data_IF_744935399672
#
_entry.id   IF_744935399672
#
_cell.length_a   1.000
_cell.length_b   1.000
_cell.length_c   1.000
_cell.angle_alpha   90.00
_cell.angle_beta   90.00
_cell.angle_gamma   90.00
#
_symmetry.space_group_name_H-M   'P 1'
#
loop_
_entity.id
_entity.type
_entity.pdbx_description
1 polymer ?
#
# COMPACT_ATOMS: atom_id res chain seq x y z
N UNK A 1 68.99 16.52 -0.40
CA UNK A 1 68.88 16.97 0.73
C UNK A 1 67.05 15.86 1.11
N UNK A 2 67.22 15.86 1.79
CA UNK A 2 65.40 15.13 2.45
C UNK A 2 64.73 15.27 2.20
N UNK A 3 63.19 15.12 2.33
CA UNK A 3 62.22 14.77 2.90
C UNK A 3 60.90 14.28 1.91
N UNK A 4 60.69 13.37 2.78
CA UNK A 4 59.14 12.74 2.73
C UNK A 4 58.51 12.73 1.79
N UNK A 5 57.69 11.50 2.03
CA UNK A 5 56.78 10.77 2.27
C UNK A 5 55.42 11.49 2.50
N UNK A 6 54.32 10.53 2.26
CA UNK A 6 53.71 9.81 1.74
C UNK A 6 52.58 10.22 0.88
N UNK A 7 52.09 9.07 0.08
CA UNK A 7 50.79 8.18 -0.80
C UNK A 7 49.80 8.12 0.07
N UNK A 8 48.43 9.02 0.30
CA UNK A 8 47.31 8.15 1.02
C UNK A 8 46.35 7.89 0.05
N UNK A 9 45.96 6.90 -1.07
CA UNK A 9 44.77 6.07 -1.49
C UNK A 9 43.35 6.00 -0.32
N UNK A 10 43.07 6.59 0.23
CA UNK A 10 42.12 6.47 0.72
C UNK A 10 40.71 5.07 0.15
N UNK A 11 40.82 4.16 0.11
CA UNK A 11 40.46 3.12 -0.01
C UNK A 11 38.89 3.00 0.99
N UNK A 12 37.81 3.53 0.51
CA UNK A 12 36.45 3.47 1.51
C UNK A 12 35.94 2.22 0.83
N UNK A 13 36.32 1.32 1.47
CA UNK A 13 35.62 0.17 1.83
C UNK A 13 34.95 0.22 2.76
N UNK A 14 33.71 0.65 1.91
CA UNK A 14 31.96 0.22 2.16
C UNK A 14 31.99 -1.30 2.54
N UNK A 15 31.92 -1.87 3.43
CA UNK A 15 30.92 -3.34 4.06
C UNK A 15 30.01 -3.08 4.94
N UNK A 16 29.10 -2.73 4.29
CA UNK A 16 27.61 -3.19 5.01
C UNK A 16 27.02 -4.35 4.44
N UNK A 17 26.59 -5.22 5.51
CA UNK A 17 26.87 -6.42 6.11
C UNK A 17 25.27 -6.76 4.88
N UNK A 18 25.51 -8.23 4.86
CA UNK A 18 24.01 -8.63 3.95
C UNK A 18 23.18 -9.14 4.97
N UNK A 19 22.22 -7.82 5.23
CA UNK A 19 21.24 -7.86 5.70
C UNK A 19 20.07 -8.78 4.38
N UNK A 20 19.67 -10.37 5.28
CA UNK A 20 18.75 -11.03 4.79
C UNK A 20 17.58 -9.48 4.47
N UNK A 21 17.30 -9.58 3.29
CA UNK A 21 15.82 -8.50 2.86
C UNK A 21 15.12 -9.42 3.90
N UNK A 22 14.83 -8.62 4.67
CA UNK A 22 13.12 -9.36 5.33
C UNK A 22 11.99 -8.56 4.10
N UNK A 23 11.39 -9.74 3.79
CA UNK A 23 10.63 -9.42 2.89
C UNK A 23 9.32 -8.70 3.80
N UNK A 24 9.63 -7.34 3.76
CA UNK A 24 8.67 -6.63 4.63
C UNK A 24 7.38 -7.26 4.30
N UNK A 25 6.71 -8.35 5.07
CA UNK A 25 5.41 -8.83 5.35
C UNK A 25 5.01 -7.60 4.42
N UNK A 26 3.62 -7.55 3.58
CA UNK A 26 2.45 -6.60 3.66
C UNK A 26 2.16 -6.03 4.73
N UNK A 27 2.21 -4.74 4.54
CA UNK A 27 1.73 -3.96 5.20
C UNK A 27 0.20 -3.94 5.39
N UNK A 28 -0.72 -4.38 7.17
CA UNK A 28 -1.58 -4.53 6.89
C UNK A 28 -2.32 -3.68 7.18
N UNK A 29 -3.78 -3.46 6.90
CA UNK A 29 -4.84 -2.05 7.53
C UNK A 29 -4.71 -2.53 8.96
N UNK A 30 -4.60 -1.17 9.67
CA UNK A 30 -4.70 -1.29 10.82
C UNK A 30 -6.33 -1.51 11.16
N UNK A 31 -7.49 -1.70 12.70
CA UNK A 31 -8.35 -1.82 12.81
C UNK A 31 -8.58 -3.59 13.33
N UNK A 32 -9.78 -3.08 14.11
CA UNK A 32 -10.28 -4.46 14.77
C UNK A 32 -11.54 -5.23 14.09
N UNK A 33 -12.53 -4.14 13.35
CA UNK A 33 -13.67 -4.40 12.46
C UNK A 33 -13.57 -4.95 11.17
N UNK A 34 -13.88 -6.21 10.28
CA UNK A 34 -13.88 -6.16 9.19
C UNK A 34 -12.66 -7.20 8.85
N UNK A 35 -12.37 -7.77 7.35
CA UNK A 35 -11.76 -8.34 7.08
C UNK A 35 -10.86 -7.67 6.52
N UNK A 36 -9.40 -8.78 6.83
CA UNK A 36 -8.11 -8.53 6.08
C UNK A 36 -7.92 -9.17 4.86
N UNK A 37 -8.09 -8.04 3.91
CA UNK A 37 -7.81 -8.63 2.07
C UNK A 37 -6.31 -7.65 1.73
N UNK A 38 -6.02 -8.52 0.27
CA UNK A 38 -4.75 -8.03 0.10
C UNK A 38 -5.17 -7.00 -1.49
N UNK A 39 -4.54 -6.28 -1.72
CA UNK A 39 -4.82 -5.13 -3.11
C UNK A 39 -3.74 -5.99 -4.07
N UNK A 40 -4.55 -6.72 -5.12
CA UNK A 40 -3.95 -7.28 -6.16
C UNK A 40 -3.74 -6.62 -7.25
N UNK A 41 -4.10 -5.19 -7.18
CA UNK A 41 -3.83 -4.30 -8.11
C UNK A 41 -4.09 -2.74 -7.35
N UNK A 42 -2.87 -1.81 -8.37
CA UNK A 42 -3.57 -0.66 -8.07
C UNK A 42 -4.74 -0.17 -8.10
N UNK A 43 -5.27 0.30 -6.69
CA UNK A 43 -6.77 0.66 -6.36
C UNK A 43 -7.21 1.93 -6.19
N UNK A 44 -8.08 2.94 -6.74
CA UNK A 44 -8.29 4.07 -6.19
C UNK A 44 -9.31 4.12 -5.04
N UNK A 45 -8.96 5.15 -4.38
CA UNK A 45 -9.99 5.28 -3.05
C UNK A 45 -10.64 6.25 -2.99
N UNK A 46 -11.77 6.10 -2.88
CA UNK A 46 -13.52 7.47 -3.63
C UNK A 46 -13.80 7.84 -1.89
N UNK A 47 -14.10 9.12 -1.87
CA UNK A 47 -15.18 9.23 -0.56
C UNK A 47 -16.02 8.80 -0.84
N UNK A 48 -17.07 8.78 -1.54
CA UNK A 48 -18.05 7.83 -1.90
C UNK A 48 -18.73 7.59 -3.28
N UNK A 49 -19.59 6.98 -3.28
CA UNK A 49 -20.06 6.42 -4.97
C UNK A 49 -21.02 7.71 -5.84
N UNK A 50 -21.44 7.32 -6.80
CA UNK A 50 -22.43 7.40 -7.49
C UNK A 50 -22.67 6.84 -8.15
N UNK A 51 -23.89 6.47 -8.84
CA UNK A 51 -24.64 5.67 -10.07
C UNK A 51 -23.59 5.01 -10.34
N UNK A 52 -22.83 5.93 -11.17
CA UNK A 52 -22.19 5.29 -12.48
C UNK A 52 -20.54 5.28 -11.90
N UNK A 53 -20.07 5.66 -10.55
CA UNK A 53 -18.86 5.26 -9.87
C UNK A 53 -18.58 6.05 -8.88
N UNK A 54 -17.08 6.01 -8.87
CA UNK A 54 -16.16 6.53 -7.50
C UNK A 54 -16.39 8.12 -7.52
N UNK A 55 -16.62 8.93 -6.71
CA UNK A 55 -17.02 10.88 -6.71
C UNK A 55 -16.08 11.00 -5.55
N UNK A 56 -15.29 11.66 -5.70
CA UNK A 56 -14.75 12.74 -4.62
C UNK A 56 -13.00 11.88 -4.17
N UNK A 57 -12.09 11.55 -5.51
CA UNK A 57 -10.81 10.46 -5.16
C UNK A 57 -10.03 11.29 -3.81
N UNK A 58 -9.83 10.08 -3.58
CA UNK A 58 -8.74 10.56 -2.01
C UNK A 58 -7.63 10.33 -2.64
N UNK A 59 -7.21 9.43 -2.76
CA UNK A 59 -5.72 8.49 -3.15
C UNK A 59 -5.74 7.35 -3.90
N UNK A 60 -4.48 6.81 -4.29
CA UNK A 60 -4.15 5.66 -5.52
C UNK A 60 -3.65 4.30 -3.61
N UNK A 61 -4.50 3.61 -3.63
CA UNK A 61 -3.47 2.78 -2.76
C UNK A 61 -2.54 1.45 -3.84
N UNK A 62 -1.66 0.89 -3.37
CA UNK A 62 -0.40 0.50 -3.83
C UNK A 62 -0.85 -1.40 -4.05
N UNK A 63 -1.00 -1.69 -4.84
CA UNK A 63 -0.86 -4.13 -5.25
C UNK A 63 0.31 -4.29 -3.99
N UNK A 64 -0.26 -5.52 -3.56
CA UNK A 64 0.17 -6.21 -2.37
C UNK A 64 0.31 -5.18 -1.32
N UNK A 65 -0.80 -4.47 -0.67
CA UNK A 65 -0.96 -3.70 0.27
C UNK A 65 -2.14 -4.24 0.93
N UNK A 66 -2.20 -4.57 2.12
CA UNK A 66 -3.56 -4.91 2.96
C UNK A 66 -4.68 -3.91 2.81
N UNK A 67 -5.78 -4.37 2.25
CA UNK A 67 -6.76 -3.43 2.83
C UNK A 67 -7.90 -3.95 3.81
N UNK A 68 -8.80 -3.21 4.79
CA UNK A 68 -9.26 -3.68 6.00
C UNK A 68 -10.69 -3.33 4.98
N UNK A 69 -11.33 -4.09 5.14
CA UNK A 69 -13.07 -4.47 4.02
C UNK A 69 -13.69 -4.08 5.60
N UNK A 70 -14.54 -3.01 5.81
CA UNK A 70 -15.45 -3.08 6.66
C UNK A 70 -16.51 -3.83 6.59
N UNK A 71 -17.05 -4.62 5.43
CA UNK A 71 -18.38 -5.36 5.55
C UNK A 71 -19.96 -4.52 4.56
N UNK A 72 -19.25 -3.57 4.50
CA UNK A 72 -20.05 -2.95 3.70
C UNK A 72 -19.80 -2.77 2.09
N UNK A 73 -20.99 -2.92 1.21
CA UNK A 73 -20.78 -3.28 -0.36
C UNK A 73 -21.80 -2.79 -1.12
N UNK A 74 -21.78 -1.87 -2.07
CA UNK A 74 -22.71 -1.39 -2.84
C UNK A 74 -22.24 -2.06 -4.49
N UNK A 75 -23.71 -2.21 -5.28
CA UNK A 75 -23.39 -2.53 -6.44
C UNK A 75 -24.18 -1.05 -7.55
N UNK A 76 -23.45 -0.68 -8.60
CA UNK A 76 -23.79 0.46 -9.13
C UNK A 76 -24.35 -0.07 -10.48
N UNK A 77 -24.81 0.97 -11.14
CA UNK A 77 -25.54 0.55 -12.58
C UNK A 77 -24.87 0.08 -13.44
N UNK A 78 -23.42 -0.44 -13.32
CA UNK A 78 -22.26 -1.16 -14.19
C UNK A 78 -22.79 -2.33 -13.98
N UNK A 79 -23.33 -2.56 -12.53
CA UNK A 79 -22.69 -3.72 -11.93
C UNK A 79 -21.82 -3.99 -11.45
N UNK A 80 -20.69 -3.04 -11.39
CA UNK A 80 -19.58 -3.37 -10.29
C UNK A 80 -19.80 -3.17 -8.87
N UNK A 81 -18.78 -4.13 -7.95
CA UNK A 81 -19.03 -3.89 -6.59
C UNK A 81 -18.11 -3.11 -5.89
N UNK A 82 -18.83 -2.18 -4.97
CA UNK A 82 -17.62 -1.15 -4.11
C UNK A 82 -18.11 -1.62 -3.12
N UNK A 83 -16.98 -1.59 -2.17
CA UNK A 83 -16.45 -2.02 -1.15
C UNK A 83 -15.84 -1.03 0.26
N UNK A 84 -16.54 -0.80 1.05
CA UNK A 84 -16.09 0.28 2.43
C UNK A 84 -15.05 -0.22 3.09
N UNK A 85 -14.58 0.55 3.13
CA UNK A 85 -12.36 0.61 4.21
C UNK A 85 -11.41 1.26 3.81
N UNK A 86 -10.76 0.53 4.48
CA UNK A 86 -9.16 1.29 4.43
C UNK A 86 -8.00 0.39 3.54
N UNK A 87 -7.17 1.46 3.41
CA UNK A 87 -5.76 0.82 2.92
C UNK A 87 -4.86 0.71 4.15
N UNK A 88 -3.70 -0.14 3.96
CA UNK A 88 -2.53 0.43 5.47
C UNK A 88 -1.73 1.26 4.82
N UNK A 89 -1.87 2.23 3.74
CA UNK A 89 -1.19 3.43 3.60
C UNK A 89 -2.01 4.05 3.98
N UNK A 90 -3.53 4.06 4.62
CA UNK A 90 -4.28 5.09 4.49
C UNK A 90 -5.08 4.89 5.59
N UNK A 91 -4.96 4.08 6.87
CA UNK A 91 -5.15 3.73 8.14
C UNK A 91 -6.04 4.72 8.68
N UNK A 92 -6.28 5.87 8.32
CA UNK A 92 -6.91 6.75 9.20
C UNK A 92 -8.12 7.54 8.16
N UNK A 93 -8.05 7.08 6.55
CA UNK A 93 -9.32 6.97 5.74
C UNK A 93 -9.82 6.13 5.70
N UNK A 94 -11.13 5.95 5.72
CA UNK A 94 -12.17 5.21 5.03
C UNK A 94 -12.19 5.43 3.49
N UNK A 95 -13.07 4.91 2.76
CA UNK A 95 -13.49 4.96 1.49
C UNK A 95 -14.27 3.77 0.35
N UNK A 96 -14.58 4.48 -0.34
CA UNK A 96 -14.84 3.27 -1.60
C UNK A 96 -13.88 3.21 -2.31
N UNK A 97 -13.86 1.43 -2.97
CA UNK A 97 -13.27 0.55 -3.82
C UNK A 97 -13.17 -0.37 -4.55
N UNK A 98 -13.26 -0.27 -5.65
CA UNK A 98 -13.79 -1.36 -6.53
C UNK A 98 -13.18 -2.88 -5.96
N UNK A 99 -14.59 -3.69 -5.69
CA UNK A 99 -14.11 -4.97 -5.24
C UNK A 99 -12.47 -5.93 -6.04
N UNK A 100 -12.56 -5.58 -7.38
CA UNK A 100 -12.06 -5.84 -8.49
C UNK A 100 -10.27 -6.04 -8.05
N UNK A 101 -10.32 -5.00 -7.27
CA UNK A 101 -8.75 -4.43 -7.05
C UNK A 101 -8.28 -5.21 -5.17
N UNK A 102 -9.09 -5.77 -4.85
CA UNK A 102 -9.09 -6.22 -3.52
C UNK A 102 -9.46 -8.02 -3.54
N UNK A 103 -8.33 -8.96 -2.95
CA UNK A 103 -8.44 -10.32 -2.82
C UNK A 103 -8.80 -10.80 -1.16
N UNK A 104 -10.02 -10.79 -0.83
CA UNK A 104 -10.29 -11.43 0.39
C UNK A 104 -10.60 -12.74 0.66
N UNK A 105 -9.47 -13.53 1.19
CA UNK A 105 -9.20 -14.78 1.70
C UNK A 105 -9.59 -15.73 2.57
#
# INVERSE_FOLDING_TARGET
MRRKLLSMFAALVITVGGGTLATASPAHAHGTFGLLCNLSSNGWLFASYDSYGGVGYLRTLHAGRGFRYHLSSIRDVHGRIWIFGHGAEADTTDGWILESHVHCG
#
